data_IF_658423964352
#
_entry.id   IF_658423964352
#
_cell.length_a   1.000
_cell.length_b   1.000
_cell.length_c   1.000
_cell.angle_alpha   90.00
_cell.angle_beta   90.00
_cell.angle_gamma   90.00
#
_symmetry.space_group_name_H-M   'P 1'
#
loop_
_entity.id
_entity.type
_entity.pdbx_description
1 polymer ?
#
# COMPACT_ATOMS: atom_id res chain seq x y z
N UNK A 1 -22.94 13.67 13.10
CA UNK A 1 -23.22 12.93 14.05
C UNK A 1 -24.21 12.77 14.64
N UNK A 2 -25.17 12.20 14.41
CA UNK A 2 -26.58 12.25 15.42
C UNK A 2 -25.89 10.62 16.65
N UNK A 3 -25.99 10.94 18.05
CA UNK A 3 -26.05 9.85 18.58
C UNK A 3 -27.31 9.01 18.77
N UNK A 4 -27.15 7.99 17.96
CA UNK A 4 -28.37 7.04 17.94
C UNK A 4 -27.75 5.95 18.83
N UNK A 5 -28.89 6.08 19.87
CA UNK A 5 -28.81 4.88 20.89
C UNK A 5 -26.72 4.57 21.99
N UNK A 6 -26.40 5.17 21.96
CA UNK A 6 -25.00 5.64 22.78
C UNK A 6 -23.81 4.29 22.08
N UNK A 7 -24.41 3.70 20.89
CA UNK A 7 -24.00 2.19 20.17
C UNK A 7 -22.76 3.14 19.24
N UNK A 8 -21.50 2.51 19.50
CA UNK A 8 -20.45 2.83 18.07
C UNK A 8 -20.46 2.54 17.11
N UNK A 9 -20.05 3.27 15.92
CA UNK A 9 -20.01 3.21 14.60
C UNK A 9 -19.65 2.15 14.26
N UNK A 10 -20.34 0.34 13.79
CA UNK A 10 -19.49 -0.95 13.49
C UNK A 10 -19.32 -0.83 11.57
N UNK A 11 -20.11 -0.03 11.47
CA UNK A 11 -20.04 -0.05 9.75
C UNK A 11 -19.17 1.02 9.36
N UNK A 12 -18.35 1.75 10.15
CA UNK A 12 -17.23 2.59 9.57
C UNK A 12 -15.53 2.63 10.04
N UNK A 13 -14.90 2.75 9.23
CA UNK A 13 -13.47 2.30 9.32
C UNK A 13 -12.74 3.59 8.76
N UNK A 14 -11.92 3.67 9.19
CA UNK A 14 -10.35 5.04 9.49
C UNK A 14 -9.23 3.76 9.35
N UNK A 15 -8.98 4.06 7.95
CA UNK A 15 -7.86 2.88 8.19
C UNK A 15 -6.14 3.78 7.55
N UNK A 16 -5.38 3.69 7.95
CA UNK A 16 -3.86 3.68 8.55
C UNK A 16 -2.54 2.74 7.68
N UNK A 17 -1.35 3.02 7.48
CA UNK A 17 -0.79 1.78 7.29
C UNK A 17 -0.44 1.13 8.59
N UNK A 18 0.09 2.32 9.37
CA UNK A 18 0.54 1.11 10.58
C UNK A 18 -0.02 1.76 11.68
N UNK A 19 0.11 0.96 12.64
CA UNK A 19 -0.27 1.69 14.12
C UNK A 19 0.06 2.92 14.74
N UNK A 20 1.12 3.35 14.51
CA UNK A 20 1.68 4.72 15.04
C UNK A 20 0.71 6.03 14.18
N UNK A 21 0.51 5.81 13.04
CA UNK A 21 -0.28 6.70 11.94
C UNK A 21 -1.55 6.54 13.09
N UNK A 22 -2.19 5.62 13.24
CA UNK A 22 -3.18 5.56 13.36
C UNK A 22 -3.54 6.56 15.18
N UNK A 23 -2.88 6.24 16.03
CA UNK A 23 -2.69 6.78 16.95
C UNK A 23 -2.15 8.39 16.52
N UNK A 24 -1.58 9.05 15.67
CA UNK A 24 -1.51 10.12 15.51
C UNK A 24 -2.71 10.48 14.92
N UNK A 25 -3.29 10.08 13.98
CA UNK A 25 -4.23 10.37 13.66
C UNK A 25 -5.62 11.07 14.50
N UNK A 26 -5.87 9.58 15.54
CA UNK A 26 -7.16 9.59 16.79
C UNK A 26 -6.40 11.18 17.56
N UNK A 27 -5.08 11.58 17.64
CA UNK A 27 -4.41 12.36 18.82
C UNK A 27 -5.57 13.92 17.83
N UNK A 28 -4.40 13.93 16.69
CA UNK A 28 -5.26 15.15 15.90
C UNK A 28 -7.09 15.45 15.55
N UNK A 29 -8.02 14.33 15.11
CA UNK A 29 -9.03 14.55 15.19
C UNK A 29 -9.85 14.46 16.56
N UNK A 30 -9.41 14.13 17.47
CA UNK A 30 -9.48 14.14 19.33
C UNK A 30 -10.63 15.17 19.77
N UNK A 31 -9.47 16.61 19.41
CA UNK A 31 -10.60 17.50 19.54
C UNK A 31 -11.70 18.18 18.74
N UNK A 32 -12.25 17.20 17.39
CA UNK A 32 -13.25 17.34 16.66
C UNK A 32 -14.39 16.80 16.54
N UNK A 33 -14.28 15.45 17.30
CA UNK A 33 -15.28 15.15 17.37
C UNK A 33 -16.05 14.54 19.18
N UNK A 34 -17.08 14.41 19.11
CA UNK A 34 -17.64 13.64 20.48
C UNK A 34 -16.50 12.75 21.34
N UNK A 35 -16.80 13.27 22.67
CA UNK A 35 -16.02 12.61 23.62
C UNK A 35 -16.28 10.92 23.96
N UNK A 36 -17.51 10.32 23.49
CA UNK A 36 -18.19 9.24 23.92
C UNK A 36 -18.02 8.38 22.21
N UNK A 37 -17.52 9.24 21.65
CA UNK A 37 -16.90 8.29 20.49
C UNK A 37 -15.40 7.91 20.51
N UNK A 38 -15.38 6.23 21.15
CA UNK A 38 -14.08 5.28 20.98
C UNK A 38 -13.30 5.41 19.61
N UNK A 39 -12.17 5.95 19.17
CA UNK A 39 -11.75 6.30 18.14
C UNK A 39 -10.85 4.73 17.90
N UNK A 40 -10.90 4.38 19.22
CA UNK A 40 -9.63 2.75 18.66
C UNK A 40 -10.41 1.87 18.11
N UNK A 41 -11.85 1.83 17.86
CA UNK A 41 -13.03 0.92 17.39
C UNK A 41 -13.00 1.61 15.71
N UNK A 42 -12.35 2.55 15.36
CA UNK A 42 -12.86 3.24 13.68
C UNK A 42 -11.68 3.99 13.46
N UNK A 43 -10.18 3.99 13.92
CA UNK A 43 -9.51 4.17 13.59
C UNK A 43 -8.19 3.27 13.42
N UNK A 44 -7.84 2.80 12.78
CA UNK A 44 -6.86 1.50 12.90
C UNK A 44 -5.97 1.61 11.96
N UNK A 45 -5.10 0.52 12.05
CA UNK A 45 -4.29 -0.20 11.20
C UNK A 45 -4.72 -0.78 10.35
N UNK A 46 -4.45 -1.31 8.78
CA UNK A 46 -5.04 -2.41 7.91
C UNK A 46 -4.64 -4.03 8.63
N UNK A 47 -3.40 -3.81 9.15
CA UNK A 47 -3.31 -5.09 10.05
C UNK A 47 -4.59 -4.91 10.92
N UNK A 48 -4.24 -4.68 12.08
CA UNK A 48 -5.33 -4.74 13.06
C UNK A 48 -6.83 -5.00 12.43
N UNK A 49 -7.33 -4.06 11.44
CA UNK A 49 -8.81 -4.76 11.15
C UNK A 49 -8.76 -6.03 10.61
N UNK A 50 -8.39 -6.16 9.95
CA UNK A 50 -7.58 -7.80 8.81
C UNK A 50 -8.05 -8.73 10.41
N UNK A 51 -7.21 -8.64 11.37
CA UNK A 51 -6.44 -10.00 12.33
C UNK A 51 -7.87 -9.36 13.15
N UNK A 52 -8.88 -8.63 13.49
CA UNK A 52 -9.84 -8.32 14.23
C UNK A 52 -11.30 -9.01 13.29
N UNK A 53 -11.18 -8.98 11.96
CA UNK A 53 -12.37 -9.70 10.78
C UNK A 53 -11.98 -11.09 11.33
N UNK A 54 -10.93 -11.41 11.07
CA UNK A 54 -10.38 -13.01 11.18
C UNK A 54 -10.86 -13.50 12.71
N UNK A 55 -10.51 -12.46 13.80
CA UNK A 55 -11.27 -13.16 15.16
C UNK A 55 -12.61 -13.24 15.22
N UNK A 56 -13.21 -12.57 14.46
CA UNK A 56 -14.57 -12.35 14.71
C UNK A 56 -15.30 -13.29 13.89
N UNK A 57 -14.87 -13.92 13.21
CA UNK A 57 -14.92 -14.79 12.20
C UNK A 57 -14.67 -16.38 12.34
N UNK A 58 -13.61 -16.64 13.51
CA UNK A 58 -12.96 -17.76 13.41
C UNK A 58 -12.88 -17.68 14.87
N UNK A 59 -12.95 -18.42 16.16
CA UNK A 59 -12.90 -18.61 17.40
C UNK A 59 -11.87 -19.18 17.97
N UNK A 60 -10.60 -20.34 16.54
CA UNK A 60 -10.08 -20.70 17.00
C UNK A 60 -8.73 -19.68 16.58
N UNK A 61 -8.94 -18.82 15.57
CA UNK A 61 -7.64 -17.60 15.75
C UNK A 61 -7.18 -17.30 16.55
N UNK A 62 -5.77 -17.43 16.59
CA UNK A 62 -5.08 -16.93 17.88
C UNK A 62 -3.93 -15.85 17.23
N UNK A 63 -3.99 -14.63 17.54
CA UNK A 63 -3.20 -13.42 16.54
C UNK A 63 -1.87 -14.02 17.25
N UNK A 64 -1.42 -14.19 18.57
CA UNK A 64 0.11 -14.77 19.08
C UNK A 64 0.52 -15.73 19.08
N UNK A 65 -0.70 -16.68 18.19
CA UNK A 65 0.36 -18.08 17.53
C UNK A 65 0.25 -18.31 15.69
N UNK A 66 -1.08 -17.27 15.16
CA UNK A 66 -0.82 -17.24 13.64
C UNK A 66 0.02 -16.69 13.27
N UNK A 67 -0.03 -15.37 13.75
CA UNK A 67 0.74 -14.03 12.99
C UNK A 67 1.18 -13.16 13.84
N UNK A 68 2.38 -13.80 14.83
CA UNK A 68 3.16 -12.80 15.63
C UNK A 68 4.05 -11.67 14.99
N UNK A 69 4.30 -10.55 15.24
CA UNK A 69 4.59 -9.55 14.90
C UNK A 69 5.67 -9.42 14.39
N UNK A 70 7.13 -10.65 15.63
CA UNK A 70 8.17 -10.72 15.26
C UNK A 70 8.65 -11.28 13.96
N UNK A 71 7.79 -12.04 13.40
CA UNK A 71 7.59 -12.87 12.31
C UNK A 71 7.12 -12.46 10.91
N UNK A 72 6.48 -10.98 11.29
CA UNK A 72 6.49 -10.42 10.18
C UNK A 72 7.33 -9.96 8.81
N UNK A 73 7.40 -9.80 7.45
CA UNK A 73 7.71 -9.54 6.63
C UNK A 73 7.90 -8.18 6.19
N UNK A 74 8.77 -8.23 6.58
CA UNK A 74 9.19 -6.18 5.96
C UNK A 74 10.19 -6.04 4.88
N UNK A 75 10.24 -5.06 4.22
CA UNK A 75 11.68 -4.76 4.08
C UNK A 75 12.79 -5.25 4.32
N UNK A 76 12.90 -5.21 5.84
CA UNK A 76 14.18 -4.99 6.42
C UNK A 76 14.27 -6.46 6.62
N UNK A 77 13.44 -7.72 6.36
CA UNK A 77 13.74 -8.95 6.45
C UNK A 77 14.62 -9.09 4.98
N UNK A 78 13.51 -9.00 4.18
CA UNK A 78 13.99 -8.97 2.65
C UNK A 78 15.29 -8.56 2.30
N UNK A 79 15.66 -7.14 3.02
CA UNK A 79 16.94 -6.56 2.37
C UNK A 79 18.00 -7.33 3.57
N UNK A 80 17.88 -7.88 4.37
CA UNK A 80 18.60 -8.67 5.17
C UNK A 80 19.42 -9.65 4.44
N UNK A 81 17.93 -10.85 3.95
CA UNK A 81 18.36 -11.74 3.24
C UNK A 81 19.01 -11.55 2.14
N UNK A 82 18.81 -10.11 1.19
CA UNK A 82 19.06 -9.96 -0.34
C UNK A 82 20.91 -9.66 0.21
N UNK A 83 21.07 -9.26 1.16
CA UNK A 83 22.65 -9.23 1.52
C UNK A 83 23.46 -10.17 1.38
N UNK A 84 22.72 -11.21 1.70
CA UNK A 84 23.71 -12.90 1.25
C UNK A 84 23.29 -13.12 0.30
N UNK A 85 22.81 -12.51 -0.94
CA UNK A 85 23.13 -12.72 -2.39
C UNK A 85 24.10 -12.40 -3.35
N UNK A 86 24.91 -12.76 -3.37
CA UNK A 86 26.50 -11.84 -3.86
C UNK A 86 26.07 -11.78 -5.55
N UNK A 87 25.68 -12.70 -6.04
CA UNK A 87 25.23 -12.91 -7.48
C UNK A 87 23.81 -11.80 -7.70
N UNK A 88 22.94 -11.90 -6.98
CA UNK A 88 21.47 -10.78 -7.45
C UNK A 88 22.24 -9.21 -7.29
N UNK A 89 22.87 -9.22 -6.12
CA UNK A 89 23.08 -7.64 -5.18
C UNK A 89 23.67 -6.57 -6.33
N UNK A 90 25.02 -7.05 -7.42
CA UNK A 90 24.77 -6.38 -8.09
C UNK A 90 24.04 -6.17 -9.43
N UNK A 91 22.85 -7.35 -9.95
CA UNK A 91 22.36 -6.45 -10.85
C UNK A 91 20.64 -6.12 -10.73
N UNK A 92 20.13 -6.54 -9.31
CA UNK A 92 18.84 -5.99 -9.09
C UNK A 92 19.03 -4.85 -8.14
N UNK A 93 18.10 -4.01 -7.88
CA UNK A 93 17.64 -2.90 -6.93
C UNK A 93 16.68 -3.79 -6.23
N UNK A 94 16.96 -4.24 -4.49
CA UNK A 94 16.32 -4.84 -3.94
C UNK A 94 14.62 -3.88 -3.08
N UNK A 95 14.60 -2.97 -3.41
CA UNK A 95 13.37 -2.11 -3.67
C UNK A 95 12.10 -2.55 -4.44
N UNK A 96 13.20 -2.64 -5.36
CA UNK A 96 11.97 -3.01 -6.75
C UNK A 96 11.96 -4.56 -7.34
N UNK A 97 12.79 -5.24 -6.00
CA UNK A 97 12.82 -7.12 -5.93
C UNK A 97 11.23 -6.97 -5.14
N UNK A 98 11.16 -6.44 -3.95
CA UNK A 98 10.32 -6.45 -2.49
C UNK A 98 9.16 -6.42 -3.43
N UNK A 99 8.76 -4.85 -4.18
CA UNK A 99 7.86 -4.66 -4.70
C UNK A 99 7.51 -5.56 -5.47
N UNK A 100 7.96 -5.88 -6.44
CA UNK A 100 7.49 -7.40 -7.29
C UNK A 100 6.59 -8.29 -6.47
N UNK A 101 7.60 -8.72 -5.40
CA UNK A 101 7.58 -10.17 -4.73
C UNK A 101 5.88 -9.51 -3.78
N UNK A 102 6.07 -8.07 -2.92
CA UNK A 102 5.11 -8.10 -2.16
C UNK A 102 3.65 -7.86 -2.82
N UNK A 103 3.86 -6.61 -4.01
CA UNK A 103 3.13 -6.02 -4.66
C UNK A 103 2.27 -7.11 -6.10
N UNK A 104 2.73 -7.73 -6.80
CA UNK A 104 2.87 -8.75 -7.58
C UNK A 104 2.42 -10.16 -7.38
N UNK A 105 3.33 -11.10 -7.11
CA UNK A 105 4.09 -12.29 -7.08
C UNK A 105 3.03 -12.68 -5.66
N UNK A 106 2.92 -11.93 -4.25
CA UNK A 106 1.79 -12.47 -3.21
C UNK A 106 0.51 -11.25 -3.51
N UNK A 107 0.75 -9.94 -3.79
CA UNK A 107 -0.79 -9.30 -3.43
C UNK A 107 -1.27 -9.00 -5.17
N UNK A 108 -0.96 -9.60 -5.56
CA UNK A 108 -2.25 -9.70 -7.05
C UNK A 108 -3.87 -10.38 -6.79
N UNK A 109 -4.54 -9.57 -7.40
CA UNK A 109 -5.88 -10.44 -7.46
C UNK A 109 -5.72 -12.47 -7.67
N UNK A 110 -4.63 -12.44 -8.56
CA UNK A 110 -4.73 -13.51 -8.90
C UNK A 110 -3.61 -14.49 -8.67
N UNK A 111 -2.85 -13.65 -7.23
CA UNK A 111 -2.41 -14.41 -6.41
C UNK A 111 -2.53 -15.05 -5.50
N UNK A 112 -3.73 -14.23 -4.82
CA UNK A 112 -4.96 -14.87 -3.57
C UNK A 112 -3.96 -14.86 -2.62
N UNK A 113 -2.83 -14.46 -2.27
CA UNK A 113 -1.78 -14.18 -0.95
C UNK A 113 -1.07 -15.46 -1.16
N UNK A 114 -1.32 -15.96 -2.55
CA UNK A 114 -0.01 -17.27 -2.44
C UNK A 114 0.74 -17.13 -3.13
N UNK A 115 2.12 -17.27 -3.70
CA UNK A 115 3.04 -17.41 -4.41
C UNK A 115 2.82 -17.52 -5.84
N UNK A 116 2.81 -16.31 -6.93
CA UNK A 116 2.19 -16.73 -7.91
C UNK A 116 3.28 -17.87 -8.88
N UNK A 117 2.20 -18.42 -9.52
CA UNK A 117 3.28 -19.55 -10.86
C UNK A 117 3.96 -18.80 -11.41
N UNK A 118 4.79 -19.40 -11.96
CA UNK A 118 5.51 -18.74 -13.49
C UNK A 118 4.95 -18.01 -14.41
N UNK A 119 4.10 -19.61 -14.90
CA UNK A 119 3.85 -19.48 -16.74
C UNK A 119 2.89 -18.01 -15.98
N UNK A 120 1.48 -17.46 -14.94
CA UNK A 120 1.22 -16.94 -15.06
C UNK A 120 1.67 -15.70 -14.48
N UNK A 121 2.73 -15.45 -13.54
CA UNK A 121 3.59 -14.54 -13.52
C UNK A 121 3.78 -13.73 -15.05
N UNK A 122 4.43 -14.65 -15.55
CA UNK A 122 4.98 -14.10 -17.27
C UNK A 122 3.70 -13.78 -18.14
N UNK A 123 2.69 -14.18 -18.01
CA UNK A 123 1.66 -14.11 -18.72
C UNK A 123 0.74 -12.59 -18.14
N UNK A 124 1.11 -12.02 -17.62
CA UNK A 124 0.63 -10.82 -16.83
C UNK A 124 1.51 -9.63 -18.02
N UNK A 125 0.42 -8.91 -17.82
CA UNK A 125 0.72 -7.41 -18.61
C UNK A 125 1.81 -6.69 -18.20
N UNK A 126 2.60 -6.27 -18.66
CA UNK A 126 4.03 -5.24 -18.35
C UNK A 126 3.61 -4.79 -17.62
N UNK A 127 2.85 -3.55 -17.76
CA UNK A 127 2.39 -2.61 -16.51
C UNK A 127 1.64 -3.39 -15.25
N UNK A 128 1.77 -4.34 -15.14
CA UNK A 128 1.31 -4.93 -13.60
C UNK A 128 2.56 -5.57 -13.18
N UNK A 129 3.77 -4.82 -13.26
CA UNK A 129 5.04 -5.28 -12.40
C UNK A 129 5.78 -4.18 -13.03
N UNK A 130 7.10 -4.19 -12.17
CA UNK A 130 8.74 -3.47 -11.87
C UNK A 130 9.47 -3.64 -13.19
N UNK A 131 9.18 -5.59 -13.39
CA UNK A 131 10.26 -5.43 -14.81
C UNK A 131 9.40 -6.41 -15.90
N UNK A 132 10.35 -5.92 -16.80
CA UNK A 132 10.04 -6.09 -18.40
C UNK A 132 9.86 -7.96 -18.17
N UNK A 133 9.53 -8.26 -19.66
CA UNK A 133 8.57 -9.87 -19.35
C UNK A 133 10.04 -10.65 -19.82
N UNK A 134 11.10 -9.90 -20.35
CA UNK A 134 12.78 -11.11 -20.17
C UNK A 134 13.19 -11.33 -19.28
N UNK A 135 12.73 -10.65 -18.23
CA UNK A 135 13.70 -9.98 -16.96
C UNK A 135 12.65 -11.42 -16.11
N UNK A 136 11.58 -11.48 -16.17
CA UNK A 136 10.29 -11.92 -14.69
C UNK A 136 10.77 -13.50 -14.56
N UNK A 137 11.73 -14.10 -15.66
CA UNK A 137 11.51 -15.22 -15.45
C UNK A 137 13.12 -15.49 -14.48
N UNK A 138 13.84 -14.67 -14.36
CA UNK A 138 15.07 -14.42 -13.94
C UNK A 138 14.69 -14.28 -12.24
N UNK A 139 13.84 -13.20 -12.51
CA UNK A 139 12.85 -12.60 -11.37
C UNK A 139 12.61 -13.51 -10.38
N UNK A 140 11.59 -14.38 -10.70
CA UNK A 140 10.89 -15.20 -9.97
C UNK A 140 11.51 -16.19 -9.70
N UNK A 141 12.82 -17.25 -10.05
CA UNK A 141 13.48 -17.58 -9.40
C UNK A 141 14.13 -17.12 -8.65
N UNK A 142 14.63 -16.03 -8.73
CA UNK A 142 15.04 -14.89 -7.09
C UNK A 142 14.05 -14.71 -5.97
N UNK A 143 12.61 -14.73 -6.98
CA UNK A 143 12.15 -14.41 -5.73
C UNK A 143 11.12 -15.79 -5.14
N UNK A 144 11.60 -16.86 -5.56
CA UNK A 144 11.29 -17.67 -5.31
C UNK A 144 12.29 -18.89 -4.20
N UNK A 145 13.51 -18.00 -4.14
CA UNK A 145 14.57 -18.53 -3.17
C UNK A 145 13.89 -17.23 -2.09
N UNK A 146 13.53 -16.27 -2.01
CA UNK A 146 12.81 -15.57 -0.97
C UNK A 146 11.49 -16.38 -0.28
N UNK A 147 10.64 -16.71 -0.95
CA UNK A 147 9.70 -17.43 -0.90
C UNK A 147 9.81 -18.66 0.17
N UNK A 148 11.36 -19.61 -0.26
CA UNK A 148 11.38 -20.87 0.54
C UNK A 148 11.68 -20.18 1.99
N UNK A 149 12.66 -18.95 2.15
CA UNK A 149 13.26 -18.49 2.82
C UNK A 149 12.27 -18.23 3.47
N UNK A 150 11.13 -17.20 3.39
CA UNK A 150 9.68 -16.91 4.16
C UNK A 150 9.30 -18.09 5.01
N UNK A 151 9.13 -19.56 4.01
CA UNK A 151 8.26 -20.67 4.49
C UNK A 151 9.10 -21.47 5.67
N UNK A 152 10.58 -21.37 5.13
CA UNK A 152 11.11 -22.29 6.11
C UNK A 152 11.59 -21.35 7.66
N UNK A 153 11.43 -20.06 7.61
CA UNK A 153 11.52 -19.45 8.94
C UNK A 153 10.10 -19.24 9.65
N UNK A 154 8.86 -19.81 8.85
CA UNK A 154 7.71 -19.61 9.08
C UNK A 154 7.32 -17.67 9.57
N UNK A 155 7.64 -17.69 8.48
CA UNK A 155 7.05 -15.65 8.28
C UNK A 155 6.10 -15.74 7.72
N UNK A 156 5.47 -14.23 7.74
CA UNK A 156 3.74 -14.41 6.74
C UNK A 156 3.93 -12.53 6.91
N UNK A 157 3.42 -12.69 5.86
CA UNK A 157 2.72 -11.40 5.09
C UNK A 157 1.65 -10.54 4.93
N UNK A 158 1.36 -9.53 5.07
CA UNK A 158 0.28 -8.75 5.16
C UNK A 158 -0.95 -9.13 4.11
N UNK A 159 -0.46 -9.67 2.88
CA UNK A 159 -1.02 -10.35 1.89
C UNK A 159 -1.98 -11.67 2.17
N UNK A 160 -1.18 -12.37 3.13
CA UNK A 160 -2.08 -13.75 4.03
C UNK A 160 -2.72 -13.56 4.78
N UNK A 161 -3.17 -12.07 5.41
CA UNK A 161 -4.11 -11.58 6.44
C UNK A 161 -5.42 -11.14 5.26
N UNK A 162 -4.91 -10.70 4.42
CA UNK A 162 -5.84 -9.94 3.17
C UNK A 162 -6.84 -10.85 2.72
N UNK A 163 -5.69 -12.12 2.36
CA UNK A 163 -6.43 -13.61 1.48
C UNK A 163 -7.50 -14.00 2.21
N UNK A 164 -6.65 -14.32 3.99
CA UNK A 164 -7.56 -15.31 5.13
C UNK A 164 -9.49 -14.27 5.66
N UNK A 165 -8.90 -12.91 5.27
CA UNK A 165 -10.29 -12.01 5.12
C UNK A 165 -11.12 -12.39 4.00
N UNK A 166 -10.68 -12.25 2.84
CA UNK A 166 -11.69 -12.69 1.93
C UNK A 166 -12.30 -13.90 1.68
N UNK A 167 -11.60 -14.79 2.51
CA UNK A 167 -12.03 -16.60 2.25
C UNK A 167 -13.14 -16.67 3.42
N UNK A 168 -13.85 -15.76 4.37
CA UNK A 168 -14.33 -15.86 5.43
C UNK A 168 -15.79 -15.72 5.08
N UNK A 169 -16.72 -16.87 5.57
CA UNK A 169 -17.71 -17.17 5.21
C UNK A 169 -18.71 -16.45 5.82
N UNK A 170 -18.27 -15.44 6.87
CA UNK A 170 -19.42 -14.26 7.61
C UNK A 170 -18.54 -13.18 7.19
N UNK A 171 -19.29 -12.03 5.99
CA UNK A 171 -18.44 -10.75 6.02
C UNK A 171 -19.34 -9.64 6.46
N UNK A 172 -18.43 -9.22 7.47
CA UNK A 172 -19.25 -7.89 8.33
C UNK A 172 -19.41 -6.59 6.93
N UNK A 173 -20.17 -6.08 7.46
CA UNK A 173 -20.63 -5.03 5.85
C UNK A 173 -20.26 -3.14 6.51
N UNK A 174 -19.11 -3.25 5.69
CA UNK A 174 -18.84 -1.83 6.05
C UNK A 174 -19.36 -0.37 5.22
N UNK A 175 -20.43 0.23 6.03
CA UNK A 175 -20.79 1.34 4.23
C UNK A 175 -19.77 2.24 4.59
N UNK A 176 -18.89 2.36 5.48
CA UNK A 176 -17.83 3.75 5.53
C UNK A 176 -16.44 3.23 5.38
N UNK A 177 -15.87 3.19 4.76
CA UNK A 177 -14.50 3.06 4.93
C UNK A 177 -13.53 4.04 4.20
N UNK A 178 -12.53 4.46 4.98
CA UNK A 178 -11.75 5.57 4.36
C UNK A 178 -10.07 5.08 4.68
N UNK A 179 -9.48 5.02 3.50
CA UNK A 179 -7.85 4.52 3.31
C UNK A 179 -7.23 5.78 2.98
N UNK A 180 -6.44 6.20 4.18
CA UNK A 180 -4.87 7.05 4.02
C UNK A 180 -3.79 6.20 3.54
N UNK A 181 -3.29 6.55 3.03
CA UNK A 181 -1.64 6.18 2.18
C UNK A 181 -1.94 4.85 1.15
N UNK A 182 -2.94 4.86 0.40
CA UNK A 182 -3.86 4.08 -0.23
C UNK A 182 -2.38 3.28 -1.64
N UNK A 183 -1.62 4.31 -1.96
CA UNK A 183 -0.86 3.80 -2.62
C UNK A 183 -0.02 2.63 -2.03
N UNK A 184 0.08 2.57 -1.38
CA UNK A 184 1.17 1.96 -0.37
C UNK A 184 0.44 0.11 0.24
N UNK A 185 -0.85 -0.02 -0.48
CA UNK A 185 -1.90 -1.21 -0.91
C UNK A 185 -1.55 -2.13 -1.72
N UNK A 186 -1.63 -3.16 -1.69
CA UNK A 186 -1.88 -3.91 -3.22
C UNK A 186 -2.99 -4.41 -3.29
N UNK A 187 -3.33 -4.65 -4.18
CA UNK A 187 -4.25 -4.76 -5.56
C UNK A 187 -5.35 -6.27 -4.79
N UNK A 188 -4.57 -7.19 -3.83
CA UNK A 188 -5.23 -7.91 -2.97
C UNK A 188 -5.80 -7.47 -2.05
N UNK A 189 -5.34 -6.61 -0.81
CA UNK A 189 -5.25 -5.99 0.03
C UNK A 189 -6.88 -4.85 -0.45
N UNK A 190 -6.65 -4.55 -1.34
CA UNK A 190 -8.03 -3.39 -1.86
C UNK A 190 -8.77 -4.40 -2.34
N UNK A 191 -9.12 -5.06 -2.86
CA UNK A 191 -9.94 -6.25 -3.21
C UNK A 191 -10.41 -6.30 -1.83
N UNK A 192 -10.07 -7.47 -0.85
CA UNK A 192 -10.31 -7.58 0.45
C UNK A 192 -11.08 -6.15 1.31
N UNK A 193 -11.00 -4.58 1.35
CA UNK A 193 -11.76 -3.47 1.59
C UNK A 193 -12.99 -3.86 0.48
N UNK A 194 -12.82 -3.78 -0.47
CA UNK A 194 -14.07 -3.68 -1.28
C UNK A 194 -15.23 -4.36 -1.24
N UNK A 195 -14.49 -6.01 -0.95
CA UNK A 195 -15.61 -7.08 -0.26
C UNK A 195 -16.19 -6.88 0.56
N UNK A 196 -16.38 -5.69 1.56
CA UNK A 196 -16.81 -5.75 2.89
C UNK A 196 -17.57 -4.64 2.27
N UNK A 197 -18.25 -3.87 1.40
CA UNK A 197 -18.66 -2.95 1.20
C UNK A 197 -19.97 -3.56 0.62
N UNK A 198 -20.98 -2.56 1.20
CA UNK A 198 -22.47 -3.31 0.84
C UNK A 198 -22.95 -3.66 -0.51
N UNK A 199 -23.93 -4.58 -0.89
CA UNK A 199 -24.18 -4.57 -1.89
C UNK A 199 -25.08 -3.66 -2.71
N UNK A 200 -24.97 -3.35 -4.41
CA UNK A 200 -25.91 -2.88 -5.04
C UNK A 200 -26.97 -2.16 -4.63
N UNK A 201 -27.47 -0.96 -3.85
CA UNK A 201 -28.97 -0.65 -4.24
C UNK A 201 -29.09 0.28 -2.53
N UNK A 202 -27.74 0.05 -1.56
CA UNK A 202 -27.44 0.66 -0.66
C UNK A 202 -26.13 1.85 -0.06
N UNK A 203 -26.30 2.59 0.36
CA UNK A 203 -25.89 4.04 0.41
C UNK A 203 -24.28 3.62 1.26
N UNK A 204 -23.11 3.93 0.74
CA UNK A 204 -22.08 3.75 1.54
C UNK A 204 -20.62 4.72 0.78
N UNK A 205 -20.42 5.08 1.80
CA UNK A 205 -18.60 5.78 1.18
C UNK A 205 -17.57 4.50 1.38
N UNK A 206 -16.73 5.20 0.19
CA UNK A 206 -15.35 4.45 -0.32
C UNK A 206 -14.74 5.45 -0.15
N UNK A 207 -13.92 5.79 0.49
CA UNK A 207 -12.52 6.82 0.24
C UNK A 207 -11.26 6.55 0.34
N UNK A 208 -10.97 6.95 -0.77
CA UNK A 208 -9.34 6.23 -0.74
C UNK A 208 -8.10 7.52 -1.73
N UNK A 209 -7.43 7.83 0.07
CA UNK A 209 -6.58 8.99 -0.21
C UNK A 209 -5.32 8.37 -0.41
N UNK A 210 -4.47 9.28 -1.21
CA UNK A 210 -3.23 8.93 -1.13
C UNK A 210 -2.42 9.34 -2.50
N UNK A 211 -1.20 9.28 -2.60
CA UNK A 211 -0.53 10.37 -3.81
C UNK A 211 0.73 9.13 -4.23
N UNK A 212 0.31 8.65 -6.24
CA UNK A 212 1.01 8.01 -6.75
C UNK A 212 2.28 8.59 -7.03
N UNK A 213 2.56 9.25 -7.16
CA UNK A 213 3.75 9.95 -6.99
C UNK A 213 5.03 9.58 -5.49
N UNK A 214 4.35 8.99 -4.72
CA UNK A 214 5.86 8.77 -4.00
C UNK A 214 5.99 6.80 -3.89
N UNK A 215 5.48 6.64 -4.58
CA UNK A 215 5.51 5.01 -4.96
C UNK A 215 6.92 5.46 -5.78
N UNK A 216 8.19 4.21 -5.43
CA UNK A 216 9.48 4.01 -6.08
C UNK A 216 9.39 3.51 -7.31
N UNK A 217 8.30 2.57 -7.08
CA UNK A 217 8.37 1.44 -8.23
C UNK A 217 6.73 1.22 -8.42
N UNK A 218 5.85 1.13 -9.84
CA UNK A 218 4.93 0.95 -9.56
C UNK A 218 4.41 -0.43 -9.91
N UNK A 219 4.22 -1.58 -9.05
CA UNK A 219 3.99 -2.55 -9.38
C UNK A 219 2.78 -3.21 -8.24
N UNK A 220 2.13 -2.46 -7.46
CA UNK A 220 1.22 -2.60 -6.68
C UNK A 220 -0.05 -1.62 -6.82
N UNK A 221 0.06 -0.78 -6.86
CA UNK A 221 -1.27 0.37 -6.92
C UNK A 221 -1.59 0.48 -8.15
N UNK A 222 -3.04 1.24 -8.65
CA UNK A 222 -3.12 1.85 -9.93
C UNK A 222 -4.84 2.58 -9.78
N UNK A 223 -4.93 3.29 -9.74
CA UNK A 223 -6.37 3.62 -10.05
C UNK A 223 -7.32 3.03 -10.83
N UNK A 224 -6.87 2.86 -12.13
CA UNK A 224 -7.84 2.36 -13.37
C UNK A 224 -7.42 0.95 -12.75
N UNK A 225 -6.62 0.20 -11.95
CA UNK A 225 -7.01 -1.25 -11.44
C UNK A 225 -8.19 -1.32 -10.29
N UNK A 226 -8.23 -0.07 -9.68
CA UNK A 226 -9.31 0.15 -8.64
C UNK A 226 -11.24 -0.20 -9.18
N UNK A 227 -10.63 0.71 -9.89
CA UNK A 227 -11.89 1.41 -11.40
C UNK A 227 -12.94 -0.01 -11.85
N UNK A 228 -11.60 -0.95 -12.60
CA UNK A 228 -12.22 -1.75 -12.52
C UNK A 228 -12.54 -2.96 -11.47
N UNK A 229 -11.99 -3.37 -10.47
CA UNK A 229 -12.73 -3.94 -9.49
C UNK A 229 -13.90 -3.55 -8.64
N UNK A 230 -14.16 -2.22 -8.68
CA UNK A 230 -15.45 -2.02 -8.01
C UNK A 230 -16.68 -1.97 -9.34
N UNK A 231 -15.97 -1.59 -10.71
CA UNK A 231 -17.14 -1.90 -11.55
C UNK A 231 -17.61 -3.57 -11.31
N UNK A 232 -16.44 -4.79 -11.43
CA UNK A 232 -16.65 -6.09 -11.74
C UNK A 232 -17.26 -6.61 -10.12
N UNK A 233 -16.82 -5.65 -9.06
CA UNK A 233 -17.13 -6.49 -7.72
C UNK A 233 -18.71 -5.74 -7.81
N UNK A 234 -19.50 -4.70 -7.63
CA UNK A 234 -20.20 -3.73 -7.38
C UNK A 234 -21.05 -3.19 -8.61
N UNK A 235 -20.30 -3.50 -9.66
CA UNK A 235 -21.34 -2.81 -11.21
C UNK A 235 -21.15 -1.33 -10.74
N UNK A 236 -20.02 -0.45 -10.33
CA UNK A 236 -19.97 0.56 -9.83
C UNK A 236 -18.92 1.76 -10.64
N UNK A 237 -19.03 2.49 -11.10
CA UNK A 237 -18.05 3.21 -12.14
C UNK A 237 -17.27 4.14 -10.54
N UNK A 238 -15.75 4.83 -10.46
CA UNK A 238 -15.02 5.25 -9.77
C UNK A 238 -15.84 6.69 -10.33
N UNK A 239 -16.17 7.50 -9.56
CA UNK A 239 -16.17 8.89 -9.65
C UNK A 239 -14.55 9.66 -9.34
N UNK A 240 -14.00 10.18 -9.87
CA UNK A 240 -12.55 10.89 -9.46
C UNK A 240 -12.79 12.11 -8.98
N UNK A 241 -12.01 12.78 -7.62
CA UNK A 241 -12.20 13.92 -7.06
C UNK A 241 -10.82 14.77 -8.38
N UNK A 242 -11.36 15.87 -7.87
CA UNK A 242 -10.19 16.55 -8.19
C UNK A 242 -8.67 16.38 -7.31
N UNK A 243 -7.52 16.51 -8.16
CA UNK A 243 -6.56 16.41 -7.02
C UNK A 243 -6.66 17.55 -6.16
N UNK A 244 -6.01 17.51 -4.81
CA UNK A 244 -5.34 18.81 -4.36
C UNK A 244 -3.78 19.21 -4.58
N UNK A 245 -3.98 19.91 -5.59
CA UNK A 245 -2.65 20.64 -6.63
C UNK A 245 -1.96 21.70 -5.34
N UNK A 246 -2.58 22.30 -4.14
CA UNK A 246 -1.92 23.24 -3.41
C UNK A 246 -1.10 22.51 -2.26
N UNK A 247 0.19 22.71 -2.17
CA UNK A 247 1.21 22.40 -1.03
C UNK A 247 1.36 23.68 -0.24
N UNK A 248 0.64 22.88 1.14
CA UNK A 248 0.92 23.73 2.27
C UNK A 248 1.80 23.45 3.21
N UNK A 249 2.74 22.45 2.95
CA UNK A 249 4.14 22.22 4.05
C UNK A 249 5.25 22.98 3.10
N UNK A 250 5.44 22.87 2.47
CA UNK A 250 6.44 23.46 1.31
C UNK A 250 6.83 24.93 1.10
N UNK A 251 7.54 25.59 1.19
CA UNK A 251 8.09 26.87 0.54
C UNK A 251 7.83 26.40 -0.94
N UNK A 252 7.88 27.20 -1.98
CA UNK A 252 7.83 27.16 -3.19
C UNK A 252 9.37 26.46 -4.25
N UNK A 253 10.30 26.76 -3.57
CA UNK A 253 11.83 26.57 -4.49
C UNK A 253 11.90 24.76 -4.07
N UNK A 254 11.43 24.62 -3.23
CA UNK A 254 11.16 22.99 -2.56
C UNK A 254 10.25 21.97 -3.52
N UNK A 255 9.21 22.82 -3.30
CA UNK A 255 7.80 22.34 -4.56
C UNK A 255 8.63 22.28 -5.55
N UNK A 256 9.01 23.51 -6.39
CA UNK A 256 9.73 23.28 -7.71
C UNK A 256 10.37 22.56 -7.97
N UNK A 257 11.85 22.39 -6.70
CA UNK A 257 12.61 21.10 -6.82
C UNK A 257 12.29 19.49 -6.96
N UNK A 258 10.87 19.54 -6.28
CA UNK A 258 10.09 18.01 -6.29
C UNK A 258 9.56 17.75 -7.61
N UNK A 259 8.54 19.08 -7.87
CA UNK A 259 7.99 18.54 -9.21
C UNK A 259 9.35 18.62 -10.30
N UNK A 260 10.39 19.23 -10.45
CA UNK A 260 11.30 18.64 -11.57
C UNK A 260 11.75 17.17 -11.44
N UNK A 261 11.77 16.44 -9.69
CA UNK A 261 12.27 15.60 -9.75
C UNK A 261 11.31 14.54 -10.27
N UNK A 262 10.03 14.84 -10.35
CA UNK A 262 9.26 13.79 -10.70
C UNK A 262 9.06 14.07 -11.92
N UNK A 263 9.51 15.16 -12.81
CA UNK A 263 9.12 15.01 -14.22
C UNK A 263 10.27 13.83 -14.79
N UNK A 264 11.28 13.83 -13.90
CA UNK A 264 12.50 13.10 -14.20
C UNK A 264 12.03 11.20 -14.14
N UNK A 265 11.74 11.45 -12.98
CA UNK A 265 10.93 9.70 -12.32
C UNK A 265 9.52 9.73 -13.69
N UNK A 266 9.43 10.08 -13.80
CA UNK A 266 8.15 9.74 -14.86
C UNK A 266 8.86 9.60 -15.98
N UNK A 267 9.83 10.01 -16.79
CA UNK A 267 10.17 9.80 -17.76
C UNK A 267 11.24 8.46 -17.80
N UNK A 268 12.24 7.96 -16.63
CA UNK A 268 12.10 7.29 -16.44
C UNK A 268 11.73 5.96 -15.76
N UNK A 269 10.88 6.21 -14.71
CA UNK A 269 10.57 4.96 -14.46
C UNK A 269 8.49 4.18 -14.35
N UNK A 270 8.18 5.49 -15.62
CA UNK A 270 7.00 4.95 -15.89
C UNK A 270 5.70 5.18 -14.73
N UNK A 271 6.41 6.06 -14.00
CA UNK A 271 5.10 6.54 -12.59
C UNK A 271 4.25 7.81 -13.54
N UNK A 272 3.26 7.67 -13.90
CA UNK A 272 2.33 8.73 -14.05
C UNK A 272 1.50 9.58 -13.04
N UNK A 273 2.30 10.24 -12.67
CA UNK A 273 1.67 11.06 -11.65
C UNK A 273 0.29 12.18 -12.05
N UNK A 274 -0.36 12.14 -11.05
CA UNK A 274 -1.60 13.46 -11.34
C UNK A 274 -0.51 14.71 -11.33
N UNK A 275 -1.61 15.79 -11.50
CA UNK A 275 -1.12 17.23 -11.69
C UNK A 275 -0.02 17.57 -10.64
N UNK A 276 1.22 18.20 -11.37
CA UNK A 276 2.21 18.63 -10.55
C UNK A 276 1.79 19.80 -9.47
N UNK A 277 2.57 19.62 -8.01
CA UNK A 277 1.58 20.52 -6.87
C UNK A 277 2.43 22.15 -7.27
N UNK A 278 1.47 22.95 -6.59
CA UNK A 278 1.80 23.79 -6.58
C UNK A 278 2.06 25.02 -5.19
N UNK A 279 2.75 25.63 -4.58
CA UNK A 279 3.72 26.25 -3.27
C UNK A 279 1.96 27.08 -2.89
N UNK A 280 1.69 27.05 -1.51
CA UNK A 280 0.94 28.11 -1.30
C UNK A 280 1.49 28.98 -1.04
N UNK A 281 2.80 29.16 -0.34
CA UNK A 281 3.51 30.27 0.35
C UNK A 281 4.26 30.83 -1.21
N UNK A 282 4.48 32.38 -1.07
CA UNK A 282 5.11 32.87 -1.98
C UNK A 282 6.39 33.24 -1.84
N UNK A 283 6.82 32.67 -0.59
CA UNK A 283 7.99 33.27 0.18
C UNK A 283 9.19 32.03 -0.71
N UNK A 284 9.92 32.69 -1.42
CA UNK A 284 11.27 31.70 -2.03
C UNK A 284 12.53 31.65 -1.15
N UNK A 285 12.12 29.96 -0.50
CA UNK A 285 13.37 29.65 0.49
C UNK A 285 14.49 29.72 -0.16
N UNK A 286 15.73 29.07 0.30
CA UNK A 286 16.74 28.74 -0.13
C UNK A 286 16.52 27.62 -1.58
N UNK A 287 16.92 27.98 -2.77
CA UNK A 287 17.21 27.21 -3.82
C UNK A 287 18.02 25.76 -3.88
N UNK A 288 17.18 24.62 -3.74
CA UNK A 288 17.99 23.87 -3.89
C UNK A 288 18.62 23.44 -5.14
N UNK A 289 20.35 22.87 -5.02
CA UNK A 289 20.93 22.92 -6.05
C UNK A 289 20.67 20.59 -6.42
N UNK A 290 21.17 20.62 -7.20
CA UNK A 290 21.33 19.19 -7.85
C UNK A 290 23.04 19.06 -8.61
N UNK A 291 23.13 18.07 -7.53
CA UNK A 291 24.81 17.73 -7.82
C UNK A 291 24.67 15.91 -8.65
N UNK A 292 25.13 16.47 -10.16
CA UNK A 292 24.96 15.22 -10.78
C UNK A 292 26.46 14.38 -11.33
N UNK A 293 26.90 13.36 -10.58
CA UNK A 293 28.25 12.84 -10.44
C UNK A 293 28.30 11.27 -10.55
N UNK A 294 29.14 10.63 -10.74
CA UNK A 294 28.97 9.82 -11.01
C UNK A 294 29.21 9.03 -9.73
N UNK A 295 28.81 7.47 -9.38
CA UNK A 295 28.71 7.07 -7.92
C UNK A 295 29.74 6.80 -6.83
N UNK A 296 30.85 6.64 -8.09
CA UNK A 296 31.80 6.52 -7.46
C UNK A 296 32.62 7.79 -6.51
N UNK A 297 32.67 8.60 -7.75
CA UNK A 297 32.80 10.16 -7.32
C UNK A 297 31.79 10.70 -5.80
N UNK A 298 30.80 10.59 -6.14
CA UNK A 298 29.80 11.31 -4.89
C UNK A 298 29.96 10.05 -3.79
N UNK A 299 30.10 9.16 -3.59
CA UNK A 299 30.84 8.53 -2.72
C UNK A 299 32.06 8.50 -2.22
N UNK A 300 33.13 8.85 -2.77
CA UNK A 300 34.31 9.80 -2.57
C UNK A 300 34.83 10.55 -1.86
N UNK A 301 33.31 11.43 -2.55
CA UNK A 301 33.33 13.06 -1.36
C UNK A 301 32.67 13.10 0.00
N UNK A 302 31.91 11.76 0.31
CA UNK A 302 31.64 11.93 1.40
C UNK A 302 32.04 11.05 2.84
N UNK A 303 32.87 10.51 2.28
CA UNK A 303 34.01 10.21 3.27
C UNK A 303 35.43 11.55 3.25
#
# INVERSE_FOLDING_TARGET
WLQVNNDQPKHMLYLTLNPRLAAATISEIRPYVPEWLNLEDVVMSLEKWMRISIANADPTYDAEKDYQTKNRVDFYVFRRWFKDQPDIRTSFDPAQLWEEYRGVLRGSSESNGEFLEQDVYHGLPVRRGAFEKHARKKVHQILRKFENYVIEHRYWLDQELASRVLMLDHKDVLSNIYVDEVQDLTELQTRTLISRLPQSGESFVFDLTGDISQQVYPSGFRWQDIGKMLYDILGINIRKCKPLNVNYRSGKNLVEMANWVLNKMEDDNRIIGEELQQAYAANDGAMPSVIAESKEYMVGKMV
#
